data_IF_601821323020
#
_entry.id   IF_601821323020
#
_cell.length_a   1.000
_cell.length_b   1.000
_cell.length_c   1.000
_cell.angle_alpha   90.00
_cell.angle_beta   90.00
_cell.angle_gamma   90.00
#
_symmetry.space_group_name_H-M   'P 1'
#
loop_
_entity.id
_entity.type
_entity.pdbx_description
1 polymer ?
#
# COMPACT_ATOMS: atom_id res chain seq x y z
N UNK A 1 -6.84 24.93 50.08
CA UNK A 1 -7.78 23.90 49.52
C UNK A 1 -7.46 23.46 48.39
N UNK A 2 -6.64 22.72 47.88
CA UNK A 2 -6.27 22.37 46.93
C UNK A 2 -6.44 21.14 46.86
N UNK A 3 -7.40 20.74 45.31
CA UNK A 3 -8.20 19.83 44.68
C UNK A 3 -7.01 19.05 44.41
N UNK A 4 -7.05 17.78 44.20
CA UNK A 4 -5.87 16.49 43.87
C UNK A 4 -6.36 16.14 42.20
N UNK A 5 -5.39 16.32 41.22
CA UNK A 5 -5.65 16.29 39.61
C UNK A 5 -5.79 14.75 39.51
N UNK A 6 -6.92 13.93 38.85
CA UNK A 6 -7.09 12.81 38.75
C UNK A 6 -5.66 12.33 37.74
N UNK A 7 -5.01 10.93 38.50
CA UNK A 7 -3.76 10.03 37.59
C UNK A 7 -4.28 9.37 36.32
N UNK A 8 -3.83 9.42 35.12
CA UNK A 8 -3.85 9.62 34.21
C UNK A 8 -3.70 7.58 33.98
N UNK A 9 -4.23 6.81 34.16
CA UNK A 9 -3.91 5.29 34.13
C UNK A 9 -3.79 5.07 32.85
N UNK A 10 -2.64 4.86 32.55
CA UNK A 10 -2.47 4.01 31.12
C UNK A 10 -2.79 3.04 31.12
N UNK A 11 -3.93 2.64 29.70
CA UNK A 11 -4.54 1.55 29.57
C UNK A 11 -2.81 0.79 28.75
N UNK A 12 -2.62 -0.28 29.55
CA UNK A 12 -1.80 -1.34 28.83
C UNK A 12 -2.23 -1.92 27.59
N UNK A 13 -1.90 -1.86 26.17
CA UNK A 13 -2.18 -2.69 25.49
C UNK A 13 -1.79 -3.68 25.61
N UNK A 14 -2.70 -4.79 25.46
CA UNK A 14 -2.52 -6.20 25.84
C UNK A 14 -2.56 -6.92 24.62
N UNK A 15 -1.31 -7.47 24.41
CA UNK A 15 -0.40 -8.31 23.16
C UNK A 15 -1.83 -9.32 23.02
N UNK A 16 -2.31 -9.25 21.38
CA UNK A 16 -3.21 -10.03 21.25
C UNK A 16 -2.41 -11.32 20.91
N UNK A 17 -2.20 -12.52 21.91
CA UNK A 17 -1.47 -14.06 21.80
C UNK A 17 -2.22 -14.37 20.53
N UNK A 18 -1.54 -15.30 19.33
CA UNK A 18 -2.02 -15.80 18.12
C UNK A 18 -3.13 -17.18 18.71
N UNK A 19 -3.35 -17.57 20.17
CA UNK A 19 -4.28 -18.17 20.53
C UNK A 19 -5.45 -17.27 20.95
N UNK A 20 -5.81 -16.21 20.34
CA UNK A 20 -7.06 -15.58 20.58
C UNK A 20 -8.22 -16.14 20.23
N UNK A 21 -9.45 -16.79 20.65
CA UNK A 21 -10.42 -17.63 20.03
C UNK A 21 -11.34 -16.88 18.98
N UNK A 22 -11.20 -14.96 19.27
CA UNK A 22 -11.88 -14.53 18.08
C UNK A 22 -10.69 -14.36 16.75
N UNK A 23 -9.83 -14.98 16.84
CA UNK A 23 -9.04 -14.87 15.69
C UNK A 23 -8.98 -16.15 14.90
N UNK A 24 -9.77 -17.23 15.33
CA UNK A 24 -9.80 -18.34 15.32
C UNK A 24 -11.43 -18.70 15.14
N UNK A 25 -11.98 -17.95 14.70
CA UNK A 25 -13.50 -17.91 14.76
C UNK A 25 -14.39 -17.49 12.98
N UNK A 26 -13.87 -18.27 12.41
CA UNK A 26 -15.29 -18.25 10.98
C UNK A 26 -16.46 -18.16 11.61
N UNK A 27 -16.31 -19.26 13.22
CA UNK A 27 -17.92 -19.31 13.34
C UNK A 27 -18.84 -17.49 13.67
N UNK A 28 -18.31 -17.12 13.48
CA UNK A 28 -19.05 -15.49 13.85
C UNK A 28 -20.04 -14.95 12.49
N UNK A 29 -19.31 -15.91 11.38
CA UNK A 29 -20.32 -15.75 10.19
C UNK A 29 -21.32 -17.03 9.77
N UNK A 30 -20.53 -18.06 10.24
CA UNK A 30 -21.68 -19.26 10.03
C UNK A 30 -23.15 -19.25 10.94
N UNK A 31 -23.00 -18.09 12.07
CA UNK A 31 -24.46 -18.38 13.02
C UNK A 31 -25.44 -17.12 12.49
N UNK A 32 -24.48 -16.60 11.45
CA UNK A 32 -25.58 -15.55 10.81
C UNK A 32 -27.36 -15.80 10.34
N UNK A 33 -27.65 -15.26 10.98
CA UNK A 33 -29.45 -15.59 10.38
C UNK A 33 -29.15 -14.81 9.09
N UNK A 34 -29.96 -15.83 8.25
CA UNK A 34 -29.83 -16.05 6.50
C UNK A 34 -31.74 -15.33 6.57
N UNK A 35 -31.97 -14.27 6.08
CA UNK A 35 -33.09 -13.22 5.56
C UNK A 35 -34.39 -14.74 4.79
N UNK A 36 -33.65 -15.20 4.19
CA UNK A 36 -34.53 -16.37 3.13
C UNK A 36 -33.63 -17.55 3.01
N UNK A 37 -34.11 -18.56 3.90
CA UNK A 37 -33.20 -20.13 3.92
C UNK A 37 -31.76 -19.68 4.37
N UNK A 38 -30.60 -21.06 4.17
CA UNK A 38 -29.26 -20.94 4.04
C UNK A 38 -28.80 -20.96 3.26
N UNK A 39 -27.43 -20.60 3.17
CA UNK A 39 -26.34 -20.58 2.07
C UNK A 39 -26.90 -21.08 0.78
N UNK A 40 -26.74 -20.93 -0.44
CA UNK A 40 -27.28 -21.75 -1.91
C UNK A 40 -26.10 -22.61 -2.45
N UNK A 41 -24.64 -22.17 -1.81
CA UNK A 41 -23.29 -22.56 -2.25
C UNK A 41 -22.42 -21.48 -2.02
N UNK A 42 -21.12 -22.47 -2.05
CA UNK A 42 -20.17 -21.34 -1.38
C UNK A 42 -18.91 -21.29 -2.77
N UNK A 43 -18.34 -20.32 -2.26
CA UNK A 43 -17.31 -19.37 -3.07
C UNK A 43 -16.10 -19.34 -2.61
N UNK A 44 -14.85 -19.61 -3.59
CA UNK A 44 -13.49 -19.01 -3.02
C UNK A 44 -13.36 -17.62 -4.02
N UNK A 45 -12.79 -16.08 -3.13
CA UNK A 45 -12.51 -15.03 -3.65
C UNK A 45 -10.93 -15.23 -3.79
N UNK A 46 -10.74 -14.19 -4.49
CA UNK A 46 -9.26 -13.77 -4.81
C UNK A 46 -8.07 -15.01 -4.13
N UNK A 47 -8.71 -15.87 -5.21
CA UNK A 47 -7.86 -17.13 -5.78
C UNK A 47 -6.23 -16.74 -6.05
N UNK A 48 -6.16 -15.84 -6.78
CA UNK A 48 -4.92 -15.40 -7.48
C UNK A 48 -5.11 -13.98 -7.59
N UNK A 49 -3.45 -13.49 -7.48
CA UNK A 49 -3.77 -11.71 -6.94
C UNK A 49 -4.47 -11.06 -7.99
N UNK A 50 -3.97 -11.53 -9.18
CA UNK A 50 -5.10 -11.36 -10.30
C UNK A 50 -6.57 -10.75 -10.33
N UNK A 51 -6.98 -11.38 -9.35
CA UNK A 51 -8.89 -11.25 -8.99
C UNK A 51 -9.15 -10.57 -8.27
N UNK A 52 -7.89 -9.53 -7.51
CA UNK A 52 -8.46 -8.33 -7.03
C UNK A 52 -7.39 -7.20 -7.21
N UNK A 53 -7.56 -6.17 -8.30
CA UNK A 53 -6.60 -5.23 -8.81
C UNK A 53 -7.29 -4.00 -8.04
N UNK A 54 -6.36 -3.17 -8.21
CA UNK A 54 -6.45 -1.71 -7.47
C UNK A 54 -5.45 -0.90 -8.37
N UNK A 55 -5.73 0.37 -8.62
CA UNK A 55 -5.56 1.07 -9.44
C UNK A 55 -5.84 2.79 -8.82
N UNK A 56 -4.59 3.19 -8.16
CA UNK A 56 -4.28 4.37 -7.72
C UNK A 56 -4.74 5.36 -8.63
N UNK A 57 -6.06 6.34 -8.06
CA UNK A 57 -6.28 7.33 -9.20
C UNK A 57 -5.41 8.66 -8.07
N UNK A 58 -4.24 9.68 -9.26
CA UNK A 58 -3.70 10.08 -8.54
C UNK A 58 -4.37 11.34 -8.89
N UNK A 59 -4.00 12.75 -7.62
CA UNK A 59 -4.60 13.88 -7.98
C UNK A 59 -3.88 14.80 -8.62
N UNK A 60 -2.18 15.18 -8.74
CA UNK A 60 -1.50 15.25 -9.79
C UNK A 60 -0.74 14.76 -10.74
N UNK A 61 -0.87 15.15 -11.81
CA UNK A 61 0.05 14.89 -13.19
C UNK A 61 1.66 15.46 -12.97
N UNK A 62 2.16 14.61 -13.12
CA UNK A 62 3.65 15.00 -12.87
C UNK A 62 4.22 15.77 -13.95
N UNK A 63 4.73 17.21 -13.79
CA UNK A 63 5.41 18.38 -14.26
C UNK A 63 6.45 17.89 -15.76
N UNK A 64 7.18 17.07 -15.69
CA UNK A 64 7.85 16.99 -16.83
C UNK A 64 9.37 16.75 -16.15
N UNK A 65 9.91 17.94 -15.31
CA UNK A 65 11.34 18.50 -14.76
C UNK A 65 11.32 18.62 -13.23
N UNK A 66 12.18 18.18 -12.55
CA UNK A 66 12.53 18.62 -11.09
C UNK A 66 13.21 17.13 -10.91
N UNK A 67 13.57 17.70 -9.55
CA UNK A 67 14.54 16.59 -8.59
C UNK A 67 13.40 15.60 -8.09
N UNK A 68 12.94 15.18 -8.17
CA UNK A 68 11.91 13.69 -8.08
C UNK A 68 11.58 13.14 -9.49
N UNK A 69 12.32 11.64 -9.76
CA UNK A 69 11.21 10.77 -10.44
C UNK A 69 10.52 10.65 -9.98
N UNK A 70 9.25 10.61 -10.24
CA UNK A 70 7.45 9.80 -10.18
C UNK A 70 7.67 8.43 -11.60
N UNK A 71 7.46 7.27 -10.54
CA UNK A 71 7.57 5.72 -10.87
C UNK A 71 6.10 5.69 -10.54
N UNK A 72 5.49 5.74 -11.91
CA UNK A 72 4.34 4.37 -12.07
C UNK A 72 4.31 2.84 -11.50
N UNK A 73 3.97 2.43 -10.54
CA UNK A 73 4.55 0.99 -10.56
C UNK A 73 3.18 0.42 -10.60
N UNK A 74 3.38 -0.94 -11.31
CA UNK A 74 2.50 -2.24 -10.61
C UNK A 74 3.38 -3.03 -10.00
N UNK A 75 2.35 -3.59 -9.31
CA UNK A 75 3.04 -4.88 -8.48
C UNK A 75 2.17 -5.89 -8.52
N UNK A 76 2.57 -7.24 -7.99
CA UNK A 76 2.23 -8.34 -7.54
C UNK A 76 2.32 -8.74 -6.89
N UNK A 77 1.58 -9.57 -5.93
CA UNK A 77 1.78 -9.98 -4.48
C UNK A 77 2.91 -9.58 -3.44
N UNK A 78 2.46 -8.45 -3.65
CA UNK A 78 4.41 -7.34 -3.25
C UNK A 78 3.86 -6.59 -2.29
N UNK A 79 4.29 -5.93 -0.92
CA UNK A 79 4.76 -5.06 -0.16
C UNK A 79 4.87 -3.92 -1.01
N UNK A 80 4.17 -2.52 -0.67
CA UNK A 80 4.34 -1.60 -0.67
C UNK A 80 5.70 -0.86 -0.61
N UNK A 81 6.04 -1.13 0.69
CA UNK A 81 7.21 -0.87 1.53
C UNK A 81 8.34 -1.62 0.98
N UNK A 82 8.56 -2.94 0.67
CA UNK A 82 9.75 -3.78 -0.26
C UNK A 82 10.05 -2.89 -1.49
N UNK A 83 8.43 -2.89 -2.55
CA UNK A 83 9.03 -1.73 -3.73
C UNK A 83 9.75 -0.90 -3.38
N UNK A 84 9.52 0.17 -2.16
CA UNK A 84 10.33 1.35 -2.25
C UNK A 84 11.51 1.17 -1.61
N UNK A 85 11.73 0.04 -1.20
CA UNK A 85 13.45 -0.10 -0.57
C UNK A 85 14.34 -0.81 -2.26
N UNK A 86 13.58 -1.11 -2.86
CA UNK A 86 14.23 -1.61 -4.11
C UNK A 86 14.20 -0.39 -5.20
N UNK A 87 13.34 0.41 -5.08
CA UNK A 87 13.59 1.40 -5.77
C UNK A 87 14.72 2.19 -5.66
N UNK A 88 14.80 2.46 -3.71
CA UNK A 88 15.61 3.22 -3.44
C UNK A 88 17.32 2.36 -3.92
N UNK A 89 17.72 1.34 -3.65
CA UNK A 89 18.54 0.42 -3.55
C UNK A 89 19.13 0.29 -5.08
N UNK A 90 18.04 0.34 -6.11
CA UNK A 90 18.05 0.50 -7.05
C UNK A 90 19.16 2.38 -8.06
N UNK A 91 18.25 3.45 -7.29
CA UNK A 91 18.84 4.31 -7.40
C UNK A 91 19.69 4.82 -6.30
N UNK A 92 19.98 3.71 -5.95
CA UNK A 92 21.61 4.39 -4.78
C UNK A 92 21.01 5.54 -3.95
N UNK A 93 20.13 5.45 -3.10
CA UNK A 93 19.48 6.65 -2.32
C UNK A 93 18.75 5.63 -1.08
N UNK A 94 19.07 6.73 0.04
CA UNK A 94 18.58 6.01 1.20
C UNK A 94 16.77 5.94 1.18
N UNK A 95 16.43 5.06 1.80
CA UNK A 95 14.58 4.65 1.89
C UNK A 95 14.04 6.40 1.86
N UNK A 96 14.39 7.10 2.91
CA UNK A 96 13.72 8.19 2.91
C UNK A 96 13.33 9.40 2.05
N UNK A 97 14.44 9.13 0.74
CA UNK A 97 14.26 9.81 -0.70
C UNK A 97 13.09 8.51 -1.12
N UNK A 98 12.35 8.07 -1.04
CA UNK A 98 11.46 7.53 -1.77
C UNK A 98 9.92 7.44 -0.55
N UNK A 99 9.11 7.75 -1.65
CA UNK A 99 7.41 7.61 -1.36
C UNK A 99 6.84 7.54 -2.04
N UNK A 100 4.91 7.40 -1.33
CA UNK A 100 4.32 7.03 -2.06
C UNK A 100 2.99 7.67 -1.50
N UNK A 101 1.45 7.35 -1.95
CA UNK A 101 0.59 8.28 -1.45
C UNK A 101 0.27 7.91 -0.24
N UNK A 102 0.42 6.48 -0.29
CA UNK A 102 -0.47 5.22 0.53
C UNK A 102 -0.11 3.82 -0.05
N UNK A 103 -0.46 3.04 1.17
CA UNK A 103 0.10 1.64 1.01
C UNK A 103 -0.99 0.46 0.27
N UNK A 104 -0.37 -0.25 -0.25
CA UNK A 104 -1.49 -1.16 -1.33
C UNK A 104 -1.77 -2.06 -0.96
N UNK A 105 -2.49 -3.06 -1.14
CA UNK A 105 -2.80 -4.39 -0.85
C UNK A 105 -1.77 -5.49 -1.27
N UNK A 106 -0.79 -6.19 -0.61
CA UNK A 106 -0.45 -7.24 -1.06
C UNK A 106 -0.80 -7.98 -1.91
N UNK A 107 -1.57 -9.00 -1.59
CA UNK A 107 -2.53 -10.50 -2.49
C UNK A 107 -2.95 -9.56 -3.36
N UNK A 108 -2.38 -8.91 -4.45
CA UNK A 108 -3.13 -8.08 -5.26
C UNK A 108 -2.20 -7.93 -6.38
N UNK A 109 -3.15 -7.53 -7.38
CA UNK A 109 -2.17 -6.63 -8.30
C UNK A 109 -2.70 -5.19 -8.53
N UNK A 110 -1.37 -4.39 -7.88
CA UNK A 110 -1.58 -3.11 -7.99
C UNK A 110 -0.85 -1.75 -8.65
N UNK A 111 -1.47 -1.00 -9.02
CA UNK A 111 -1.15 0.15 -9.31
C UNK A 111 -1.04 1.47 -8.98
N UNK A 112 0.37 2.16 -8.26
CA UNK A 112 0.85 3.40 -7.91
C UNK A 112 1.77 4.26 -8.11
N UNK A 113 1.78 5.90 -8.02
CA UNK A 113 2.84 6.66 -7.84
C UNK A 113 3.74 6.27 -6.80
N UNK A 114 5.04 6.40 -7.34
CA UNK A 114 6.19 6.21 -5.93
C UNK A 114 6.97 7.93 -6.82
N UNK A 115 7.65 8.57 -5.83
CA UNK A 115 8.32 9.36 -6.21
C UNK A 115 9.76 9.03 -5.04
N UNK A 116 10.84 9.40 -6.40
CA UNK A 116 12.54 9.31 -5.81
C UNK A 116 13.08 9.96 -5.59
N UNK A 117 13.52 11.26 -4.47
CA UNK A 117 14.57 12.13 -4.68
C UNK A 117 16.00 12.16 -5.71
N UNK A 118 16.00 12.71 -6.23
CA UNK A 118 17.44 12.78 -7.02
C UNK A 118 17.77 14.16 -7.66
N UNK A 119 18.36 14.82 -6.43
CA UNK A 119 19.07 16.52 -6.85
C UNK A 119 20.41 16.21 -7.61
N UNK A 120 20.05 16.92 -8.33
CA UNK A 120 21.44 16.92 -9.72
C UNK A 120 21.78 15.72 -10.23
N UNK A 121 21.09 14.53 -10.21
CA UNK A 121 21.44 13.34 -10.35
C UNK A 121 20.20 13.45 -11.58
N UNK A 122 20.61 12.19 -12.66
CA UNK A 122 19.69 11.71 -14.20
C UNK A 122 18.97 10.63 -13.49
N UNK A 123 17.85 10.20 -13.88
CA UNK A 123 17.32 8.90 -13.96
C UNK A 123 18.09 7.90 -14.07
N UNK A 124 17.82 6.80 -12.93
CA UNK A 124 18.34 5.78 -13.81
C UNK A 124 17.72 4.59 -14.82
N UNK A 125 18.16 3.75 -15.36
CA UNK A 125 17.40 2.77 -16.36
C UNK A 125 16.42 2.59 -15.08
N UNK A 126 15.43 2.83 -15.06
CA UNK A 126 14.04 2.06 -14.28
C UNK A 126 13.14 0.74 -15.35
N UNK A 127 13.99 0.48 -16.26
CA UNK A 127 13.44 -0.88 -16.63
C UNK A 127 13.60 -1.82 -16.59
N UNK A 128 15.18 -1.87 -16.00
CA UNK A 128 15.95 -3.12 -15.32
C UNK A 128 15.17 -3.40 -14.15
N UNK A 129 14.40 -2.76 -13.74
CA UNK A 129 13.70 -2.99 -12.61
C UNK A 129 12.22 -4.31 -12.72
N UNK A 130 12.20 -4.56 -14.19
CA UNK A 130 11.13 -5.32 -14.86
C UNK A 130 11.27 -7.02 -14.27
N UNK A 131 9.61 -7.24 -13.77
CA UNK A 131 10.10 -8.63 -12.80
C UNK A 131 8.80 -9.37 -12.40
N UNK A 132 8.69 -10.46 -12.04
CA UNK A 132 7.21 -10.68 -11.35
C UNK A 132 6.67 -10.03 -10.54
N UNK A 133 7.39 -9.55 -9.64
CA UNK A 133 7.10 -9.27 -8.34
C UNK A 133 6.46 -7.53 -8.93
N UNK A 134 7.04 -7.41 -9.40
CA UNK A 134 6.87 -5.68 -9.37
C UNK A 134 7.35 -5.24 -11.05
N UNK A 135 6.75 -4.29 -11.74
CA UNK A 135 7.74 -3.53 -12.92
C UNK A 135 7.49 -1.85 -13.41
N UNK A 136 8.03 -0.99 -13.40
CA UNK A 136 8.24 0.50 -13.54
C UNK A 136 7.58 0.18 -15.07
N UNK A 137 6.29 1.01 -14.76
CA UNK A 137 5.14 1.21 -15.89
C UNK A 137 5.51 2.73 -16.64
N UNK A 138 5.92 3.82 -16.07
CA UNK A 138 6.46 4.87 -16.76
C UNK A 138 7.14 5.57 -15.60
N UNK A 139 8.53 6.53 -15.93
CA UNK A 139 9.15 7.58 -14.95
C UNK A 139 8.75 8.50 -15.92
N UNK A 140 8.96 9.78 -14.75
CA UNK A 140 8.41 10.97 -14.68
C UNK A 140 9.45 12.16 -13.86
N UNK A 141 9.29 13.20 -14.30
CA UNK A 141 10.17 14.24 -13.33
C UNK A 141 9.08 15.10 -12.74
N UNK A 142 9.40 15.25 -11.61
CA UNK A 142 8.69 16.13 -10.91
C UNK A 142 9.22 17.29 -9.94
N UNK A 143 8.38 18.61 -9.37
CA UNK A 143 9.29 19.40 -8.75
C UNK A 143 9.42 19.23 -7.43
N UNK A 144 8.03 18.02 -6.90
CA UNK A 144 7.89 17.42 -5.55
C UNK A 144 7.71 16.60 -5.42
N UNK A 145 7.53 15.89 -4.33
CA UNK A 145 8.21 14.53 -2.88
C UNK A 145 6.46 14.12 -3.20
N UNK A 146 6.64 12.93 -3.91
CA UNK A 146 5.18 12.71 -3.53
C UNK A 146 4.77 12.51 -1.74
N UNK A 147 3.41 12.80 -1.48
CA UNK A 147 3.32 13.03 0.21
C UNK A 147 1.85 11.96 0.10
N UNK A 148 2.10 10.99 1.50
CA UNK A 148 1.22 10.41 1.80
C UNK A 148 -0.34 11.11 1.97
N UNK A 149 -1.08 10.52 1.54
CA UNK A 149 -2.85 10.90 1.83
C UNK A 149 -3.54 11.53 -0.15
N UNK A 150 -2.17 12.25 -0.42
CA UNK A 150 -2.13 12.91 -1.83
C UNK A 150 -2.97 12.46 -2.87
N UNK A 151 -3.32 10.73 -2.53
CA UNK A 151 -4.51 10.35 -3.41
C UNK A 151 -5.85 10.69 -3.59
N UNK A 152 -6.34 10.68 -5.17
CA UNK A 152 -7.85 10.88 -5.08
C UNK A 152 -8.45 10.18 -5.19
N UNK A 153 -8.17 8.72 -4.74
CA UNK A 153 -9.02 7.63 -4.65
C UNK A 153 -7.90 6.44 -4.89
N UNK A 154 -8.96 5.59 -5.40
CA UNK A 154 -8.31 3.77 -5.36
C UNK A 154 -9.36 3.34 -6.97
N UNK A 155 -9.52 2.74 -7.84
CA UNK A 155 -10.38 1.67 -8.80
C UNK A 155 -10.26 0.40 -8.21
N UNK A 156 -11.11 -0.18 -7.97
CA UNK A 156 -11.29 -1.46 -7.60
C UNK A 156 -11.76 -2.45 -8.85
N UNK A 157 -10.92 -4.15 -9.11
CA UNK A 157 -11.43 -4.88 -9.89
C UNK A 157 -11.49 -6.00 -9.36
N UNK A 158 -12.90 -6.97 -8.97
CA UNK A 158 -12.86 -7.69 -8.34
C UNK A 158 -13.44 -9.08 -9.31
#
# INVERSE_FOLDING_TARGET
MSRPVPDGSTKSAVPLSGDDPLLQSNALWEDLPCAWGGPLGSGRIRTAPEDFRVVEVGSVSPAGEGEHSWLYVRKRDSNTQWVARELARHAQVPLSAVSYAGLKDRNAVTEQWFSVHLPGRPDPDWQVLEGEAFQVLCAVRHSRKLKTGTLRGNRFAV
#
